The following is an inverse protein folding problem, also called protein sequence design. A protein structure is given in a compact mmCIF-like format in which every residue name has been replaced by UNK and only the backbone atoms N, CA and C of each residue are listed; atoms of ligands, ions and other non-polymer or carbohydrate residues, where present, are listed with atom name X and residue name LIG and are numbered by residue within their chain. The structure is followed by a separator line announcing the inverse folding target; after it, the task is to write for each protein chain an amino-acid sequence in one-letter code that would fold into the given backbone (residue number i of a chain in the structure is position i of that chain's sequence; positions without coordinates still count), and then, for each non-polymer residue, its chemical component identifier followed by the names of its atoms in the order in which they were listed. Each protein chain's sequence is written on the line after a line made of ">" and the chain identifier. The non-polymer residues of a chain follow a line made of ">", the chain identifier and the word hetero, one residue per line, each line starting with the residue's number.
data_IF_292669526501
#
_entry.id   IF_292669526501
#
_cell.length_a   1.000
_cell.length_b   1.000
_cell.length_c   1.000
_cell.angle_alpha   90.00
_cell.angle_beta   90.00
_cell.angle_gamma   90.00
#
_symmetry.space_group_name_H-M   'P 1'
#
loop_
_entity.id
_entity.type
_entity.pdbx_description
1 polymer ?
#
# COMPACT_ATOMS: atom_id res chain seq x y z
N UNK A 1 23.42 6.98 -10.83
CA UNK A 1 22.28 7.02 -9.60
C UNK A 1 20.71 7.26 -10.39
N UNK A 2 20.11 6.30 -10.56
CA UNK A 2 18.62 6.31 -11.08
C UNK A 2 17.81 7.38 -9.89
N UNK A 3 16.98 8.00 -10.58
CA UNK A 3 16.04 8.82 -10.13
C UNK A 3 14.54 7.85 -9.30
N UNK A 4 14.44 7.97 -8.42
CA UNK A 4 13.23 7.65 -7.56
C UNK A 4 12.24 7.91 -7.99
N UNK A 5 11.65 6.80 -9.01
CA UNK A 5 10.34 7.22 -9.20
C UNK A 5 9.14 7.33 -8.01
N UNK A 6 8.69 7.87 -7.80
CA UNK A 6 7.42 7.94 -6.70
C UNK A 6 6.45 6.61 -7.53
N UNK A 7 6.41 5.41 -6.56
CA UNK A 7 5.43 4.79 -6.90
C UNK A 7 4.34 4.80 -6.09
N UNK A 8 3.64 5.90 -6.60
CA UNK A 8 2.32 5.53 -5.87
C UNK A 8 1.54 4.30 -6.21
N UNK A 9 0.68 4.24 -5.05
CA UNK A 9 -0.59 3.51 -5.50
C UNK A 9 -2.09 3.99 -5.47
N UNK A 10 -2.75 3.78 -6.31
CA UNK A 10 -4.44 4.44 -6.06
C UNK A 10 -5.38 3.15 -5.93
N UNK A 11 -6.42 3.57 -5.22
CA UNK A 11 -7.39 2.89 -5.01
C UNK A 11 -8.68 3.57 -5.46
N UNK A 12 -10.19 3.12 -5.35
CA UNK A 12 -11.46 3.68 -5.35
C UNK A 12 -12.10 2.80 -4.83
N UNK A 13 -13.15 4.01 -4.19
CA UNK A 13 -14.14 3.39 -3.20
C UNK A 13 -15.32 3.26 -3.54
N UNK A 14 -16.39 3.14 -3.43
CA UNK A 14 -17.48 2.54 -3.96
C UNK A 14 -18.78 3.44 -4.61
N UNK A 15 -17.92 5.06 -4.26
CA UNK A 15 -18.68 5.62 -5.15
C UNK A 15 -17.78 6.44 -5.83
N UNK A 16 -16.69 5.63 -6.51
CA UNK A 16 -16.14 5.82 -7.66
C UNK A 16 -15.22 6.88 -7.16
N UNK A 17 -14.61 7.75 -5.80
CA UNK A 17 -13.49 8.49 -5.56
C UNK A 17 -12.26 7.57 -6.01
N UNK A 18 -11.69 8.54 -6.24
CA UNK A 18 -9.94 8.08 -6.80
C UNK A 18 -9.31 8.68 -5.40
N UNK A 19 -8.56 7.59 -4.56
CA UNK A 19 -7.32 8.01 -3.82
C UNK A 19 -5.97 7.23 -4.53
N UNK A 20 -4.98 8.39 -4.13
CA UNK A 20 -3.72 8.64 -5.05
C UNK A 20 -2.55 8.78 -3.60
N UNK A 21 -1.40 7.87 -3.26
CA UNK A 21 -0.77 7.81 -2.42
C UNK A 21 0.39 9.04 -3.18
N UNK A 22 1.21 10.18 -2.50
CA UNK A 22 1.78 11.03 -3.15
C UNK A 22 2.34 11.37 -1.93
N UNK A 23 3.71 11.97 -2.37
CA UNK A 23 4.47 12.89 -1.27
C UNK A 23 4.17 14.43 -1.50
N UNK A 24 3.80 14.98 -2.88
CA UNK A 24 3.41 16.30 -2.68
C UNK A 24 2.24 16.60 -2.32
N UNK A 25 2.07 17.76 -1.91
CA UNK A 25 0.16 18.42 -1.83
C UNK A 25 -0.14 19.23 -2.94
N UNK A 26 -1.53 19.29 -2.55
CA UNK A 26 -2.04 19.63 -3.86
C UNK A 26 -1.91 21.12 -3.81
N UNK A 27 -1.96 21.46 -5.04
CA UNK A 27 -1.55 23.64 -4.99
C UNK A 27 -0.68 23.52 -4.83
N UNK A 28 0.62 23.11 -4.53
CA UNK A 28 1.61 23.39 -4.73
C UNK A 28 2.72 23.97 -6.16
N UNK A 29 2.42 25.26 -6.78
CA UNK A 29 2.50 25.58 -8.34
C UNK A 29 3.92 24.90 -8.59
N UNK A 30 4.23 24.73 -9.67
CA UNK A 30 5.46 24.67 -10.43
C UNK A 30 6.90 25.40 -9.99
N UNK A 31 6.53 26.20 -8.75
CA UNK A 31 7.29 27.13 -8.39
C UNK A 31 8.27 26.47 -6.73
N UNK A 32 7.26 25.79 -6.07
CA UNK A 32 8.21 25.03 -5.13
C UNK A 32 9.02 24.20 -5.36
N UNK A 33 10.58 24.67 -5.43
CA UNK A 33 11.42 23.54 -5.70
C UNK A 33 11.58 22.92 -4.54
N UNK A 34 11.38 21.60 -4.56
CA UNK A 34 10.83 20.53 -4.05
C UNK A 34 12.78 19.96 -3.73
N UNK A 35 13.34 20.30 -3.49
CA UNK A 35 14.81 20.43 -3.57
C UNK A 35 15.41 20.06 -2.63
N UNK A 36 14.96 19.23 -1.66
CA UNK A 36 15.59 18.48 -0.34
C UNK A 36 14.36 17.27 -0.27
N UNK A 37 15.43 16.17 0.37
CA UNK A 37 14.69 15.03 1.27
C UNK A 37 13.32 15.51 2.24
N UNK A 38 13.65 16.82 2.68
CA UNK A 38 12.47 17.11 3.78
C UNK A 38 11.49 17.63 3.20
N UNK A 39 10.96 17.95 1.60
CA UNK A 39 9.54 18.39 1.20
C UNK A 39 8.92 17.17 0.70
N UNK A 40 8.96 16.37 1.30
CA UNK A 40 8.79 15.09 0.77
C UNK A 40 7.89 14.33 1.78
N UNK A 41 6.21 14.49 2.12
CA UNK A 41 5.82 14.58 3.50
C UNK A 41 5.07 13.50 2.76
N UNK A 42 4.55 12.00 2.95
CA UNK A 42 3.84 10.63 2.71
C UNK A 42 2.34 11.26 2.99
N UNK A 43 1.58 10.93 2.01
CA UNK A 43 -0.07 11.65 2.34
C UNK A 43 -0.85 10.37 1.09
N UNK A 44 -2.00 10.73 1.37
CA UNK A 44 -3.06 10.05 0.60
C UNK A 44 -3.47 11.34 -0.17
N UNK A 45 -4.35 11.47 -1.32
CA UNK A 45 -5.04 12.30 -1.45
C UNK A 45 -6.44 11.74 -2.10
N UNK A 46 -7.56 12.65 -1.91
CA UNK A 46 -8.72 12.01 -2.32
C UNK A 46 -8.96 13.25 -3.10
N UNK A 47 -9.54 12.20 -4.52
CA UNK A 47 -10.11 13.11 -6.42
C UNK A 47 -11.56 12.27 -6.19
N UNK A 48 -12.44 13.10 -6.25
CA UNK A 48 -13.99 13.02 -5.81
C UNK A 48 -14.26 12.55 -7.22
N UNK A 49 -15.53 11.58 -7.64
CA UNK A 49 -15.91 11.35 -9.05
C UNK A 49 -16.66 12.00 -10.08
N UNK A 50 -17.03 13.49 -9.01
CA UNK A 50 -17.89 14.54 -9.39
C UNK A 50 -17.45 16.06 -8.71
N UNK A 51 -17.58 16.88 -9.76
CA UNK A 51 -17.02 18.32 -10.02
C UNK A 51 -15.92 18.30 -10.55
N UNK A 52 -14.78 19.27 -9.92
CA UNK A 52 -14.26 19.43 -10.89
C UNK A 52 -12.76 18.43 -11.01
N UNK A 53 -12.87 17.58 -10.11
CA UNK A 53 -11.72 16.69 -9.85
C UNK A 53 -10.73 16.82 -9.26
N UNK A 54 -10.79 18.14 -8.01
CA UNK A 54 -9.77 18.80 -7.69
C UNK A 54 -9.31 17.98 -6.28
N UNK A 55 -8.16 17.55 -6.41
CA UNK A 55 -7.72 16.91 -5.12
C UNK A 55 -7.30 16.99 -3.69
N UNK A 56 -7.71 16.31 -2.72
CA UNK A 56 -7.95 17.42 -1.18
C UNK A 56 -7.06 16.13 -0.87
N UNK A 57 -6.78 16.93 0.65
CA UNK A 57 -6.13 16.01 1.38
C UNK A 57 -6.63 15.31 2.50
N UNK A 58 -6.70 13.95 2.08
CA UNK A 58 -6.98 13.02 2.96
C UNK A 58 -6.55 12.30 4.53
N UNK A 59 -5.52 12.06 3.96
CA UNK A 59 -4.51 11.29 5.38
C UNK A 59 -3.46 11.47 5.03
N UNK A 60 -2.87 11.27 6.73
CA UNK A 60 -1.12 11.43 6.86
C UNK A 60 -0.67 12.89 7.44
N UNK A 61 0.23 13.25 7.59
CA UNK A 61 0.34 14.65 7.91
C UNK A 61 0.70 15.65 6.76
N UNK A 62 0.32 16.64 6.51
CA UNK A 62 0.72 18.02 5.25
C UNK A 62 2.02 18.72 5.52
N UNK A 63 2.86 19.10 4.74
CA UNK A 63 3.88 19.76 4.55
C UNK A 63 3.91 21.27 5.03
N UNK A 64 3.81 21.60 6.37
CA UNK A 64 3.09 22.92 6.53
C UNK A 64 5.16 23.08 6.96
N UNK A 65 5.33 24.36 7.24
CA UNK A 65 6.74 24.97 7.46
C UNK A 65 6.77 24.57 9.22
N UNK A 66 5.69 24.48 9.88
CA UNK A 66 5.91 24.27 11.18
C UNK A 66 5.68 23.05 11.58
N UNK A 67 5.84 21.59 10.86
CA UNK A 67 5.85 20.72 10.93
C UNK A 67 7.06 19.66 10.78
N UNK A 68 7.59 19.26 12.45
CA UNK A 68 8.95 19.05 12.56
C UNK A 68 9.11 17.68 11.50
N UNK A 69 10.49 17.41 11.13
CA UNK A 69 10.43 16.33 9.86
C UNK A 69 9.83 14.91 10.76
N UNK A 70 8.74 14.29 9.71
CA UNK A 70 7.89 13.49 10.80
C UNK A 70 7.88 12.15 9.95
N UNK A 71 9.12 12.06 9.09
CA UNK A 71 9.49 11.04 8.41
C UNK A 71 9.76 9.70 9.36
N UNK A 72 9.06 8.40 8.39
CA UNK A 72 9.43 7.11 9.55
C UNK A 72 9.07 7.31 10.84
N UNK A 73 8.09 8.06 11.52
CA UNK A 73 7.30 7.98 12.69
C UNK A 73 6.52 6.31 12.77
N UNK A 74 5.86 6.14 11.27
CA UNK A 74 4.33 5.73 11.42
C UNK A 74 3.31 6.32 12.65
N UNK A 75 3.36 7.20 12.82
CA UNK A 75 2.58 7.41 14.24
C UNK A 75 0.95 7.44 14.18
N UNK A 76 0.72 6.47 14.88
CA UNK A 76 -1.23 6.57 14.91
C UNK A 76 -1.55 7.60 15.00
N UNK A 77 -2.97 8.17 14.48
CA UNK A 77 -3.87 9.24 15.08
C UNK A 77 -4.80 9.86 13.77
N UNK A 78 -5.49 10.48 14.24
CA UNK A 78 -6.67 11.28 13.25
C UNK A 78 -5.93 11.87 12.15
N UNK A 79 -6.60 11.99 10.88
CA UNK A 79 -6.26 13.02 10.22
C UNK A 79 -5.25 14.25 10.38
N UNK A 80 -4.71 14.43 9.43
CA UNK A 80 -3.65 15.34 9.81
C UNK A 80 -2.77 15.36 11.23
N UNK A 81 -2.78 14.41 12.14
CA UNK A 81 -1.42 13.81 13.16
C UNK A 81 -1.02 12.70 13.06
N UNK A 82 -1.91 11.46 12.41
CA UNK A 82 -1.36 10.51 11.92
C UNK A 82 -0.54 10.60 10.89
N UNK A 83 0.72 9.81 10.48
CA UNK A 83 1.79 9.21 9.71
C UNK A 83 2.01 8.24 9.55
N UNK A 84 2.00 8.04 7.87
CA UNK A 84 2.89 7.51 7.03
C UNK A 84 4.17 7.58 7.65
N UNK A 85 5.11 6.63 7.07
CA UNK A 85 6.41 5.88 7.02
C UNK A 85 6.60 6.53 5.47
N UNK A 86 7.85 6.26 4.97
CA UNK A 86 8.64 7.46 3.60
C UNK A 86 8.28 6.70 2.56
N UNK A 87 7.41 5.18 2.47
CA UNK A 87 7.06 4.73 1.24
C UNK A 87 5.73 4.00 1.38
N UNK A 88 4.30 4.85 1.27
CA UNK A 88 3.45 4.38 1.04
C UNK A 88 3.24 3.88 -0.20
N UNK A 89 3.32 2.56 -0.66
CA UNK A 89 3.23 2.01 -2.00
C UNK A 89 1.73 1.76 -2.39
N UNK A 90 1.21 0.28 -2.28
CA UNK A 90 -0.15 0.31 -3.13
C UNK A 90 -1.16 0.19 -2.06
N UNK A 91 -2.59 0.76 -2.39
CA UNK A 91 -3.80 0.77 -1.63
C UNK A 91 -5.20 0.04 -2.14
N UNK A 92 -5.85 -0.52 -1.14
CA UNK A 92 -7.07 -0.90 -0.89
C UNK A 92 -8.06 -0.50 0.04
N UNK A 93 -9.31 -0.12 -0.45
CA UNK A 93 -10.69 0.26 0.01
C UNK A 93 -11.26 -0.97 0.14
N UNK A 94 -12.08 -1.21 1.24
CA UNK A 94 -12.84 -2.48 1.26
C UNK A 94 -14.48 -1.53 1.07
N UNK A 95 -15.22 -2.55 1.70
CA UNK A 95 -16.92 -1.93 1.24
C UNK A 95 -17.38 -1.28 2.23
N UNK A 96 -16.86 -1.24 3.59
CA UNK A 96 -17.23 -0.14 4.83
C UNK A 96 -16.60 1.13 4.50
N UNK A 97 -15.41 1.07 3.46
CA UNK A 97 -14.80 2.54 2.81
C UNK A 97 -13.71 2.82 4.17
N UNK A 98 -13.13 1.27 5.12
CA UNK A 98 -11.73 1.32 5.12
C UNK A 98 -11.01 1.04 4.18
N UNK A 99 -9.35 2.05 4.37
CA UNK A 99 -8.39 2.50 3.33
C UNK A 99 -7.34 1.63 4.04
N UNK A 100 -6.73 0.73 3.49
CA UNK A 100 -5.60 -0.03 3.77
C UNK A 100 -4.57 0.29 2.66
N UNK A 101 -3.13 0.52 3.53
CA UNK A 101 -1.97 1.21 2.69
C UNK A 101 -0.86 0.06 2.81
N UNK A 102 -0.12 -0.30 1.75
CA UNK A 102 1.00 -1.08 2.02
C UNK A 102 1.95 0.03 2.08
N UNK A 103 2.79 0.28 3.36
CA UNK A 103 3.42 1.19 3.76
C UNK A 103 5.06 0.33 4.09
N UNK A 104 5.98 0.45 3.27
CA UNK A 104 7.20 -0.33 3.22
C UNK A 104 7.63 -0.37 4.63
N UNK A 105 7.58 0.87 4.77
CA UNK A 105 8.10 1.37 5.65
C UNK A 105 7.69 1.35 7.12
N UNK A 106 6.71 0.85 7.38
CA UNK A 106 5.18 1.16 8.74
C UNK A 106 4.69 -0.44 8.22
N UNK A 107 5.07 -1.50 7.53
CA UNK A 107 4.04 -2.44 7.18
C UNK A 107 2.68 -2.04 6.76
N UNK A 108 0.98 -3.13 7.39
CA UNK A 108 -0.07 -2.60 6.54
C UNK A 108 -0.84 -1.38 7.64
N UNK A 109 -0.81 -0.18 7.20
CA UNK A 109 -1.49 1.05 7.55
C UNK A 109 -2.94 1.10 6.92
N UNK A 110 -3.82 1.57 8.43
CA UNK A 110 -5.30 1.35 8.02
C UNK A 110 -5.75 2.94 8.24
N UNK A 111 -6.77 3.68 7.35
CA UNK A 111 -7.22 4.92 7.48
C UNK A 111 -9.16 4.21 7.73
N UNK A 112 -9.85 4.49 8.92
CA UNK A 112 -11.04 4.40 9.40
C UNK A 112 -11.53 5.18 8.39
N UNK A 113 -12.97 4.81 8.37
CA UNK A 113 -13.66 5.81 7.89
C UNK A 113 -14.40 6.87 8.92
N UNK A 114 -13.77 7.18 10.12
CA UNK A 114 -13.92 7.93 11.15
C UNK A 114 -12.59 9.27 10.96
N UNK A 115 -11.57 8.40 10.18
CA UNK A 115 -10.39 9.56 9.73
C UNK A 115 -9.84 9.22 10.73
N UNK A 116 -9.97 7.76 11.48
CA UNK A 116 -8.05 7.34 12.49
C UNK A 116 -7.28 6.59 11.68
N UNK A 117 -6.15 7.01 11.36
CA UNK A 117 -5.28 6.01 10.86
C UNK A 117 -4.43 5.25 11.99
N UNK A 118 -3.92 4.12 11.99
CA UNK A 118 -3.72 3.34 12.68
C UNK A 118 -2.80 2.36 11.90
N UNK A 119 -2.01 1.79 12.90
CA UNK A 119 -0.71 0.47 12.17
C UNK A 119 -1.83 -0.75 12.33
N UNK A 120 -2.03 -1.35 11.53
CA UNK A 120 -2.52 -2.69 11.29
C UNK A 120 -1.77 -4.37 11.67
N UNK A 121 -0.54 -4.19 11.43
CA UNK A 121 0.65 -5.01 11.43
C UNK A 121 1.80 -4.62 11.87
N UNK A 122 2.42 -4.83 13.07
CA UNK A 122 3.46 -4.88 13.50
C UNK A 122 4.47 -5.02 12.32
N UNK A 123 6.24 -4.74 12.63
CA UNK A 123 7.25 -4.37 11.94
C UNK A 123 7.45 -6.03 10.49
N UNK A 124 6.86 -7.07 10.89
CA UNK A 124 7.28 -7.94 10.42
C UNK A 124 6.14 -8.45 8.91
N UNK A 125 5.24 -7.40 8.54
CA UNK A 125 5.79 -6.73 7.20
C UNK A 125 5.96 -5.30 6.78
N UNK A 126 7.33 -4.68 7.57
CA UNK A 126 7.92 -4.52 6.95
C UNK A 126 8.71 -4.74 5.34
N UNK A 127 8.81 -3.84 4.79
CA UNK A 127 8.54 -4.22 3.09
C UNK A 127 6.98 -4.70 2.20
N UNK A 128 6.11 -4.00 2.83
CA UNK A 128 4.83 -4.21 2.42
C UNK A 128 5.23 -3.17 1.04
N UNK A 129 4.46 -3.50 -0.26
CA UNK A 129 4.28 -2.72 -1.40
C UNK A 129 3.09 -3.09 -2.31
N UNK A 130 2.95 -4.33 -2.54
CA UNK A 130 1.66 -4.73 -3.03
C UNK A 130 0.57 -5.10 -1.91
N UNK A 131 -0.75 -4.81 -2.23
CA UNK A 131 -1.85 -5.30 -1.26
C UNK A 131 -3.19 -5.17 -1.90
N UNK A 132 -4.11 -6.22 -1.65
CA UNK A 132 -5.12 -6.67 -2.23
C UNK A 132 -6.32 -7.50 -1.16
N UNK A 133 -7.54 -7.24 -1.06
CA UNK A 133 -8.67 -7.59 -0.71
C UNK A 133 -8.82 -8.57 -1.28
N UNK A 134 -8.96 -9.82 -0.48
CA UNK A 134 -9.55 -11.15 -1.54
C UNK A 134 -10.02 -12.28 0.04
N UNK A 135 -10.76 -13.53 -0.62
CA UNK A 135 -10.70 -14.68 0.04
C UNK A 135 -9.74 -15.71 0.40
N UNK A 136 -9.12 -15.67 1.65
CA UNK A 136 -8.07 -16.36 1.75
C UNK A 136 -8.05 -17.58 2.77
N UNK A 137 -7.18 -17.10 3.95
CA UNK A 137 -7.24 -18.15 5.18
C UNK A 137 -7.97 -17.57 5.99
N UNK A 138 -7.83 -15.92 5.97
CA UNK A 138 -8.89 -15.71 7.35
C UNK A 138 -10.73 -15.08 6.67
N UNK A 139 -10.57 -15.89 5.67
CA UNK A 139 -11.79 -15.77 5.20
C UNK A 139 -12.12 -14.46 4.47
N UNK A 140 -13.04 -14.11 4.32
CA UNK A 140 -13.62 -12.65 3.92
C UNK A 140 -12.67 -11.57 4.16
N UNK A 141 -12.48 -11.67 5.31
CA UNK A 141 -11.32 -10.64 6.38
C UNK A 141 -9.71 -10.66 5.50
N UNK A 142 -9.59 -11.62 4.81
CA UNK A 142 -8.08 -11.63 3.88
C UNK A 142 -7.69 -10.46 3.25
N UNK A 143 -6.32 -10.13 3.69
CA UNK A 143 -5.74 -9.02 2.92
C UNK A 143 -4.64 -9.68 2.64
N UNK A 144 -4.28 -9.72 1.25
CA UNK A 144 -2.78 -10.28 0.80
C UNK A 144 -2.25 -9.13 0.76
N UNK A 145 -0.82 -9.43 0.84
CA UNK A 145 -0.08 -8.52 1.07
C UNK A 145 1.70 -8.94 0.77
N UNK A 146 2.12 -8.22 -0.76
CA UNK A 146 3.36 -8.50 -1.18
C UNK A 146 4.65 -7.79 -0.49
N UNK A 147 6.00 -8.22 -0.50
CA UNK A 147 6.58 -7.81 0.11
C UNK A 147 8.26 -7.41 -0.75
N UNK A 148 8.88 -6.71 -0.39
CA UNK A 148 10.01 -6.74 -1.27
C UNK A 148 10.72 -8.60 -0.55
N UNK A 149 10.48 -9.28 0.11
CA UNK A 149 11.12 -10.34 0.17
C UNK A 149 10.37 -11.35 -0.86
N UNK A 150 9.73 -11.07 -2.10
CA UNK A 150 9.37 -12.10 -3.01
C UNK A 150 8.38 -13.12 -2.40
N UNK A 151 7.48 -12.63 -1.31
CA UNK A 151 6.60 -13.61 -1.08
C UNK A 151 5.45 -12.66 -0.59
N UNK A 152 4.10 -13.18 -0.44
CA UNK A 152 2.68 -12.64 0.23
C UNK A 152 2.84 -13.47 1.18
N UNK A 153 2.65 -12.07 2.04
CA UNK A 153 1.54 -12.24 3.40
C UNK A 153 -0.13 -12.68 3.13
N UNK A 154 -0.68 -13.46 3.92
CA UNK A 154 -2.17 -12.98 4.29
C UNK A 154 -2.15 -12.57 5.52
N UNK A 155 -3.05 -11.53 5.57
CA UNK A 155 -3.44 -11.02 7.11
C UNK A 155 -4.89 -10.62 7.05
N UNK A 156 -5.21 -10.71 8.17
CA UNK A 156 -7.02 -10.63 9.20
C UNK A 156 -6.83 -8.94 9.28
N UNK A 157 -7.65 -8.24 8.18
CA UNK A 157 -7.81 -7.21 8.23
C UNK A 157 -8.30 -6.36 9.28
N UNK A 158 -8.93 -7.07 10.31
CA UNK A 158 -9.67 -6.83 11.25
C UNK A 158 -8.72 -6.66 12.78
N UNK A 159 -7.92 -8.08 12.58
CA UNK A 159 -7.17 -8.05 13.87
C UNK A 159 -5.44 -7.48 13.39
N UNK A 160 -4.92 -7.75 12.54
CA UNK A 160 -3.55 -8.10 12.06
C UNK A 160 -2.86 -9.22 12.13
N UNK A 161 -3.71 -10.12 12.67
CA UNK A 161 -3.14 -11.31 12.57
C UNK A 161 -2.52 -12.04 11.24
N UNK A 162 -1.20 -12.18 11.20
CA UNK A 162 -0.52 -12.92 9.42
C UNK A 162 -0.02 -14.20 9.72
N UNK A 163 -0.36 -14.43 8.46
CA UNK A 163 0.67 -15.76 8.14
C UNK A 163 0.93 -15.62 6.80
N UNK A 164 2.12 -16.60 6.19
CA UNK A 164 2.70 -17.12 5.09
C UNK A 164 1.29 -17.27 4.00
N UNK A 165 1.85 -17.00 3.01
CA UNK A 165 0.95 -17.60 1.88
C UNK A 165 1.29 -18.00 0.73
N UNK A 166 2.41 -17.09 0.14
CA UNK A 166 2.72 -17.69 -1.17
C UNK A 166 4.46 -17.47 -1.24
N UNK A 167 5.18 -17.55 -2.32
CA UNK A 167 6.12 -17.68 -2.65
C UNK A 167 7.65 -18.08 -0.80
N UNK A 168 8.68 -18.34 -1.61
CA UNK A 168 9.51 -18.78 -0.79
C UNK A 168 10.86 -17.99 -1.00
N UNK A 169 10.78 -16.99 -1.17
CA UNK A 169 11.81 -15.79 -1.72
C UNK A 169 12.86 -16.40 -2.44
N UNK A 170 13.27 -15.16 -4.12
CA UNK A 170 13.83 -15.45 -4.60
C UNK A 170 15.47 -15.01 -4.42
N UNK A 171 16.65 -16.37 -4.33
CA UNK A 171 17.61 -15.68 -4.66
C UNK A 171 17.23 -14.57 -5.84
N UNK A 172 18.10 -14.00 -5.88
CA UNK A 172 18.50 -12.93 -7.23
C UNK A 172 18.90 -13.70 -8.88
N UNK A 173 19.37 -15.43 -8.13
CA UNK A 173 19.68 -16.35 -9.61
C UNK A 173 18.18 -16.95 -9.74
N UNK A 174 17.38 -16.90 -9.40
CA UNK A 174 15.97 -17.66 -9.32
C UNK A 174 15.01 -17.13 -10.07
N UNK A 175 15.13 -18.00 -10.87
CA UNK A 175 14.00 -17.93 -12.60
C UNK A 175 12.52 -18.05 -11.43
N UNK A 176 11.73 -17.76 -12.36
CA UNK A 176 10.44 -18.18 -11.86
C UNK A 176 9.92 -19.78 -11.89
N UNK A 177 8.98 -20.07 -10.94
CA UNK A 177 8.81 -20.99 -10.33
C UNK A 177 7.25 -21.08 -10.29
N UNK A 178 6.05 -21.91 -11.11
CA UNK A 178 4.83 -22.29 -10.89
C UNK A 178 4.88 -23.64 -9.73
N UNK A 179 4.21 -23.36 -9.12
CA UNK A 179 3.42 -24.81 -8.49
C UNK A 179 2.57 -24.37 -6.89
N UNK A 180 2.56 -25.31 -6.07
CA UNK A 180 1.88 -24.79 -5.08
C UNK A 180 2.32 -23.30 -4.28
N UNK A 181 1.77 -22.64 -3.85
CA UNK A 181 2.10 -21.52 -3.26
C UNK A 181 3.34 -21.57 -2.36
N UNK A 182 3.69 -22.63 -1.46
CA UNK A 182 4.70 -22.79 -0.87
C UNK A 182 5.73 -23.09 -1.25
N UNK A 183 6.07 -23.26 -2.74
CA UNK A 183 6.74 -23.72 -3.22
C UNK A 183 7.05 -22.45 -4.47
N UNK A 184 6.26 -21.94 -5.21
CA UNK A 184 6.00 -20.68 -6.46
C UNK A 184 6.98 -19.80 -5.63
N UNK A 185 8.07 -19.04 -6.84
CA UNK A 185 8.65 -17.88 -6.74
C UNK A 185 8.42 -17.12 -7.56
N UNK A 186 8.34 -15.98 -6.99
CA UNK A 186 8.12 -14.58 -7.78
C UNK A 186 9.73 -13.87 -7.61
N UNK A 187 9.50 -12.73 -8.20
CA UNK A 187 10.48 -11.73 -8.27
C UNK A 187 9.64 -10.08 -8.60
N UNK A 188 10.16 -9.45 -7.20
CA UNK A 188 8.73 -8.19 -7.73
C UNK A 188 7.86 -8.63 -7.35
N UNK A 189 6.85 -9.27 -6.74
CA UNK A 189 5.28 -9.44 -6.77
C UNK A 189 4.74 -7.93 -5.96
N UNK A 190 5.00 -6.57 -7.01
CA UNK A 190 4.51 -5.74 -6.31
C UNK A 190 3.39 -5.20 -6.66
N UNK A 191 2.19 -5.58 -7.66
CA UNK A 191 0.94 -5.18 -7.32
C UNK A 191 0.06 -6.48 -7.46
N UNK A 192 -1.04 -6.74 -6.50
CA UNK A 192 -1.82 -7.67 -6.38
C UNK A 192 -3.47 -6.95 -6.64
N UNK A 193 -4.01 -8.24 -7.29
CA UNK A 193 -5.69 -7.99 -7.52
C UNK A 193 -6.51 -9.57 -6.92
N UNK A 194 -6.93 -9.13 -5.88
CA UNK A 194 -8.38 -10.27 -5.22
C UNK A 194 -9.56 -10.29 -6.13
N UNK A 195 -10.32 -11.43 -6.21
CA UNK A 195 -10.66 -11.66 -6.82
C UNK A 195 -12.42 -11.90 -5.81
N UNK A 196 -13.57 -11.97 -5.66
CA UNK A 196 -14.11 -12.34 -5.12
C UNK A 196 -14.64 -13.71 -4.67
N UNK A 197 -13.95 -15.00 -6.24
CA UNK A 197 -14.00 -16.18 -6.26
C UNK A 197 -12.60 -16.49 -5.38
N UNK A 198 -12.15 -15.75 -5.16
CA UNK A 198 -10.82 -15.84 -4.04
C UNK A 198 -9.27 -16.29 -5.00
N UNK A 199 -9.46 -15.98 -6.26
CA UNK A 199 -8.10 -15.89 -7.65
C UNK A 199 -7.96 -14.60 -6.65
N UNK A 200 -6.35 -14.60 -6.41
CA UNK A 200 -5.09 -13.72 -6.43
C UNK A 200 -4.18 -13.67 -7.46
N UNK A 201 -4.20 -12.16 -8.54
CA UNK A 201 -3.25 -11.91 -9.24
C UNK A 201 -2.63 -11.09 -8.83
N UNK A 202 -1.14 -11.28 -9.12
CA UNK A 202 0.35 -11.23 -8.59
C UNK A 202 0.97 -10.90 -10.09
N UNK A 203 1.23 -9.36 -10.34
CA UNK A 203 2.34 -8.49 -10.76
C UNK A 203 3.78 -8.91 -10.25
N UNK A 204 4.56 -9.85 -11.22
CA UNK A 204 5.30 -10.83 -10.70
C UNK A 204 6.43 -10.05 -11.57
N UNK A 205 6.79 -8.51 -11.57
CA UNK A 205 7.46 -7.35 -12.47
C UNK A 205 8.61 -7.93 -13.19
N UNK A 206 9.77 -8.47 -12.12
CA UNK A 206 10.96 -8.65 -13.01
C UNK A 206 10.97 -9.83 -13.44
N UNK A 207 9.96 -10.56 -13.12
CA UNK A 207 9.82 -11.83 -14.50
C UNK A 207 8.74 -11.55 -15.65
N UNK A 208 8.24 -10.00 -15.74
CA UNK A 208 7.17 -9.52 -16.96
C UNK A 208 6.59 -10.51 -16.72
N UNK A 209 5.79 -10.91 -16.18
CA UNK A 209 4.49 -11.64 -16.06
C UNK A 209 3.35 -11.13 -14.82
N UNK A 210 2.23 -11.76 -15.54
CA UNK A 210 0.85 -11.75 -14.00
C UNK A 210 0.72 -13.03 -14.37
N UNK A 211 0.19 -13.57 -12.95
CA UNK A 211 0.42 -14.66 -12.44
C UNK A 211 -1.10 -14.96 -11.68
N UNK A 212 -1.94 -15.93 -11.49
CA UNK A 212 -2.56 -15.91 -10.75
C UNK A 212 -2.48 -17.17 -9.67
N UNK A 213 -2.90 -17.02 -8.66
CA UNK A 213 -2.80 -18.22 -7.32
C UNK A 213 -4.62 -18.54 -7.45
N UNK A 214 -4.70 -19.83 -7.59
CA UNK A 214 -6.56 -20.17 -7.44
C UNK A 214 -6.30 -20.60 -6.39
N UNK A 215 -7.54 -20.50 -5.71
CA UNK A 215 -8.44 -21.03 -4.38
C UNK A 215 -7.89 -22.13 -3.79
#
# INVERSE_FOLDING_TARGET
>A
MPLAAGFGGMALDAAGNLYVTTQLEPGAGASTRYNSASDWMPMVLKIPNRGAGEATFFAGTPNNSNTPDNRNTCRDGALGTGQFGTWPYGMVIDKAGVLYVADAACGVRKVAADGTLSTLSPASAASAVGIAIGRGPFGEETLFVAGWGHTLVAMNRLSGETQPYAGVGASVDAHYQDGPTKSARFWGPFALAGTADGRVFVLDAYNNRIRVILP
#
